data_IF_757794106455
#
_entry.id   IF_757794106455
#
_cell.length_a   1.000
_cell.length_b   1.000
_cell.length_c   1.000
_cell.angle_alpha   90.00
_cell.angle_beta   90.00
_cell.angle_gamma   90.00
#
_symmetry.space_group_name_H-M   'P 1'
#
loop_
_entity.id
_entity.type
_entity.pdbx_description
1 polymer ?
#
# COMPACT_ATOMS: atom_id res chain seq x y z
N UNK A 1 -27.90 2.41 1.32
CA UNK A 1 -27.30 1.51 0.27
C UNK A 1 -26.55 2.47 -0.93
N UNK A 2 -25.61 2.30 -1.29
CA UNK A 2 -24.42 2.86 -2.31
C UNK A 2 -25.10 2.97 -3.48
N UNK A 3 -25.58 4.26 -3.43
CA UNK A 3 -26.10 4.47 -5.03
C UNK A 3 -25.28 4.38 -6.81
N UNK A 4 -23.93 4.31 -6.47
CA UNK A 4 -23.27 4.15 -6.97
C UNK A 4 -21.94 2.81 -6.91
N UNK A 5 -22.29 2.10 -8.10
CA UNK A 5 -21.38 1.03 -7.41
C UNK A 5 -20.23 1.19 -8.98
N UNK A 6 -19.29 0.73 -8.54
CA UNK A 6 -17.62 0.73 -9.47
C UNK A 6 -18.01 -0.59 -9.85
N UNK A 7 -18.18 -0.92 -11.92
CA UNK A 7 -18.23 -2.32 -12.33
C UNK A 7 -16.96 -2.68 -12.28
N UNK A 8 -16.48 -1.75 -12.92
CA UNK A 8 -15.02 -2.66 -13.38
C UNK A 8 -13.82 -1.06 -13.29
N UNK A 9 -12.89 -1.40 -13.54
CA UNK A 9 -11.32 -0.51 -13.74
C UNK A 9 -10.53 -0.80 -14.14
N UNK A 10 -10.15 -0.96 -15.36
CA UNK A 10 -9.23 -1.40 -16.02
C UNK A 10 -8.02 -0.42 -16.57
N UNK A 11 -6.66 -0.91 -15.64
CA UNK A 11 -5.47 0.10 -16.22
C UNK A 11 -5.12 0.07 -17.82
N UNK A 12 -4.88 1.10 -17.90
CA UNK A 12 -4.42 1.22 -19.34
C UNK A 12 -2.54 1.61 -19.52
N UNK A 13 -1.99 1.18 -20.50
CA UNK A 13 -0.83 1.57 -20.76
C UNK A 13 0.63 1.23 -19.31
N UNK A 14 0.20 -0.16 -18.92
CA UNK A 14 1.05 -1.24 -17.92
C UNK A 14 1.37 -1.86 -18.23
N UNK A 15 2.77 -2.57 -18.16
CA UNK A 15 3.83 -1.47 -17.18
C UNK A 15 4.21 -0.19 -18.05
N UNK A 16 4.86 1.09 -17.78
CA UNK A 16 5.11 2.18 -18.62
C UNK A 16 6.26 2.93 -18.08
N UNK A 17 6.67 3.64 -18.36
CA UNK A 17 7.97 4.42 -17.42
C UNK A 17 7.20 5.44 -16.56
N UNK A 18 7.61 5.74 -15.97
CA UNK A 18 7.60 6.49 -14.29
C UNK A 18 6.90 7.84 -14.23
N UNK A 19 7.40 8.49 -15.61
CA UNK A 19 6.88 9.64 -16.67
C UNK A 19 6.06 9.93 -17.15
N UNK A 20 5.04 9.08 -17.46
CA UNK A 20 4.46 9.05 -18.36
C UNK A 20 2.91 8.93 -18.10
N UNK A 21 2.05 9.73 -18.13
CA UNK A 21 0.69 9.65 -17.27
C UNK A 21 -0.16 8.16 -16.88
N UNK A 22 -1.24 8.45 -15.55
CA UNK A 22 -2.07 7.36 -15.37
C UNK A 22 -3.04 7.14 -16.40
N UNK A 23 -3.61 6.14 -16.73
CA UNK A 23 -4.77 5.78 -17.60
C UNK A 23 -5.25 5.21 -16.71
N UNK A 24 -6.75 5.13 -16.35
CA UNK A 24 -7.73 4.19 -15.89
C UNK A 24 -9.02 4.23 -16.40
N UNK A 25 -9.50 3.01 -17.45
CA UNK A 25 -10.72 3.30 -17.78
C UNK A 25 -11.64 2.71 -16.77
N UNK A 26 -12.41 3.77 -16.19
CA UNK A 26 -13.65 2.96 -15.12
C UNK A 26 -15.35 3.12 -15.61
N UNK A 27 -15.83 1.82 -15.34
CA UNK A 27 -16.94 1.45 -15.86
C UNK A 27 -18.18 1.71 -14.38
N UNK A 28 -18.71 2.60 -13.79
CA UNK A 28 -19.64 2.55 -12.99
C UNK A 28 -20.95 2.61 -13.22
N UNK A 29 -21.93 2.22 -12.05
CA UNK A 29 -23.79 2.51 -12.52
C UNK A 29 -23.81 2.85 -11.36
N UNK A 30 -25.08 3.84 -11.74
CA UNK A 30 -25.85 4.33 -11.13
C UNK A 30 -27.50 4.25 -11.09
N UNK A 31 -27.69 3.51 -9.67
CA UNK A 31 -28.77 2.74 -9.37
C UNK A 31 -29.96 4.16 -9.83
N UNK A 32 -29.78 5.01 -9.91
CA UNK A 32 -30.71 6.46 -10.15
C UNK A 32 -29.98 7.99 -10.36
N UNK A 33 -30.47 8.67 -10.66
CA UNK A 33 -30.24 10.07 -11.42
C UNK A 33 -29.48 10.76 -10.12
N UNK A 34 -28.22 11.29 -10.08
CA UNK A 34 -27.71 11.81 -9.34
C UNK A 34 -27.86 13.31 -9.70
N UNK A 35 -28.00 14.52 -8.88
CA UNK A 35 -27.97 15.60 -8.91
C UNK A 35 -27.08 16.45 -9.07
N UNK A 36 -26.40 15.83 -8.36
CA UNK A 36 -24.70 16.92 -8.18
C UNK A 36 -23.81 15.78 -8.50
N UNK A 37 -22.58 16.40 -8.82
CA UNK A 37 -21.35 15.58 -9.81
C UNK A 37 -20.45 14.75 -8.56
N UNK A 38 -20.21 13.69 -9.15
CA UNK A 38 -19.14 12.70 -8.62
C UNK A 38 -18.22 13.46 -9.17
N UNK A 39 -17.01 13.22 -7.37
CA UNK A 39 -15.69 13.92 -7.57
C UNK A 39 -14.96 12.57 -7.76
N UNK A 40 -13.81 12.52 -8.68
CA UNK A 40 -12.85 11.49 -8.91
C UNK A 40 -11.76 11.98 -9.29
N UNK A 41 -11.07 11.34 -7.96
CA UNK A 41 -9.35 11.68 -7.54
C UNK A 41 -8.09 10.76 -8.04
N UNK A 42 -7.47 10.93 -8.74
CA UNK A 42 -6.16 10.13 -8.32
C UNK A 42 -5.32 10.66 -7.52
N UNK A 43 -5.16 10.20 -6.70
CA UNK A 43 -3.94 10.04 -5.63
C UNK A 43 -2.99 9.33 -5.70
N UNK A 44 -1.71 10.36 -5.63
CA UNK A 44 -0.03 8.97 -5.86
C UNK A 44 0.14 9.08 -4.06
N UNK A 45 0.58 7.93 -3.56
CA UNK A 45 1.18 7.87 -2.38
C UNK A 45 2.94 7.85 -2.32
N UNK A 46 3.00 9.43 -1.73
CA UNK A 46 4.37 9.66 -2.02
C UNK A 46 5.57 8.83 -0.99
N UNK A 47 4.98 8.64 0.10
CA UNK A 47 5.45 7.86 1.12
C UNK A 47 4.98 7.22 2.05
N UNK A 48 5.45 5.52 2.59
CA UNK A 48 4.08 5.04 3.32
C UNK A 48 4.55 5.30 4.74
N UNK A 49 5.39 6.20 5.05
CA UNK A 49 5.45 6.68 6.64
C UNK A 49 4.33 8.10 7.00
N UNK A 50 4.14 8.94 5.66
CA UNK A 50 3.49 10.18 6.03
C UNK A 50 2.79 10.28 4.77
N UNK A 51 1.42 10.82 4.97
CA UNK A 51 0.60 11.61 4.32
C UNK A 51 0.73 12.65 3.67
N UNK A 52 2.42 13.60 4.35
CA UNK A 52 2.33 15.14 3.66
C UNK A 52 2.81 14.67 2.36
N UNK A 53 3.19 13.68 1.81
CA UNK A 53 4.07 13.11 0.58
C UNK A 53 2.87 13.00 -0.76
N UNK A 54 1.38 12.74 0.00
CA UNK A 54 0.73 12.57 -1.16
C UNK A 54 0.20 13.29 -1.98
N UNK A 55 0.34 13.19 -3.17
CA UNK A 55 -0.19 14.02 -4.37
C UNK A 55 -1.54 13.21 -4.86
N UNK A 56 -2.30 14.67 -5.08
CA UNK A 56 -4.15 14.43 -5.86
C UNK A 56 -3.18 15.03 -7.43
N UNK A 57 -2.93 13.98 -8.18
CA UNK A 57 -2.44 13.91 -9.60
C UNK A 57 -3.37 14.89 -10.43
N UNK A 58 -4.74 14.42 -10.02
CA UNK A 58 -5.58 14.94 -11.07
C UNK A 58 -7.05 14.90 -10.24
N UNK A 59 -7.94 15.58 -10.03
CA UNK A 59 -9.43 16.02 -10.07
C UNK A 59 -10.50 15.86 -11.06
N UNK A 60 -11.42 15.27 -11.35
CA UNK A 60 -12.32 15.45 -12.63
C UNK A 60 -14.00 15.63 -11.46
N UNK A 61 -14.79 16.26 -12.31
CA UNK A 61 -16.14 16.27 -12.25
C UNK A 61 -16.78 15.20 -13.16
N UNK A 62 -17.44 14.66 -12.72
CA UNK A 62 -18.14 13.58 -13.41
C UNK A 62 -20.38 14.13 -13.05
N UNK A 63 -20.55 14.94 -13.45
CA UNK A 63 -22.17 15.32 -13.74
C UNK A 63 -22.63 16.16 -14.27
N UNK A 64 -24.70 16.53 -14.25
CA UNK A 64 -25.30 15.49 -13.15
C UNK A 64 -24.84 14.12 -14.30
N UNK A 65 -25.02 12.93 -13.33
CA UNK A 65 -25.22 11.25 -13.63
C UNK A 65 -26.91 10.83 -13.47
N UNK A 66 -27.23 10.62 -14.96
CA UNK A 66 -28.42 10.04 -14.66
C UNK A 66 -27.92 8.07 -14.25
N UNK A 67 -29.41 7.72 -13.85
CA UNK A 67 -29.44 6.18 -13.51
C UNK A 67 -28.72 5.20 -14.66
N UNK A 68 -28.24 4.62 -14.85
CA UNK A 68 -27.79 3.12 -15.50
C UNK A 68 -26.26 3.29 -15.33
N UNK A 69 -25.17 2.57 -16.42
CA UNK A 69 -23.97 2.07 -16.90
C UNK A 69 -23.26 3.38 -17.59
N UNK A 70 -22.23 3.45 -16.98
CA UNK A 70 -21.48 4.70 -17.57
C UNK A 70 -20.01 4.37 -17.76
N UNK A 71 -19.14 4.79 -18.47
CA UNK A 71 -18.29 4.62 -18.50
C UNK A 71 -17.16 5.42 -19.07
N UNK A 72 -15.84 5.91 -18.72
CA UNK A 72 -14.90 7.12 -18.98
C UNK A 72 -13.37 6.49 -18.59
N UNK A 73 -12.34 7.14 -19.48
CA UNK A 73 -10.70 7.57 -19.25
C UNK A 73 -10.38 8.55 -18.41
N UNK A 74 -10.36 7.93 -17.44
CA UNK A 74 -9.65 8.84 -16.23
C UNK A 74 -7.90 9.54 -16.64
N UNK A 75 -7.12 10.14 -17.56
CA UNK A 75 -5.65 10.59 -17.62
C UNK A 75 -5.21 11.56 -16.67
N UNK A 76 -4.37 10.97 -16.14
CA UNK A 76 -3.54 11.97 -15.22
C UNK A 76 -2.23 12.00 -14.56
N UNK A 77 -1.38 13.56 -15.27
CA UNK A 77 -0.20 13.60 -14.85
C UNK A 77 0.84 12.76 -13.70
N UNK A 78 2.21 12.62 -14.23
CA UNK A 78 2.96 11.42 -13.44
C UNK A 78 3.43 12.77 -12.01
N UNK A 79 3.75 11.90 -10.81
CA UNK A 79 3.53 13.00 -9.92
C UNK A 79 4.95 13.90 -9.54
N UNK A 80 5.39 14.80 -8.95
CA UNK A 80 6.10 15.57 -8.92
C UNK A 80 6.89 14.93 -8.29
N UNK A 81 8.42 14.50 -8.92
CA UNK A 81 9.41 13.52 -8.54
C UNK A 81 10.49 14.21 -7.15
N UNK A 82 9.78 15.49 -7.01
CA UNK A 82 10.66 16.87 -5.92
C UNK A 82 9.74 16.68 -4.87
N UNK A 83 8.71 16.44 -4.82
CA UNK A 83 7.77 16.04 -3.33
C UNK A 83 7.58 14.39 -3.05
N UNK A 84 8.04 13.27 -3.46
CA UNK A 84 8.56 12.39 -3.29
C UNK A 84 10.09 12.13 -2.07
N UNK A 85 10.07 11.66 -1.24
CA UNK A 85 11.11 11.24 -0.49
C UNK A 85 12.31 10.33 -1.03
N UNK A 86 13.36 10.71 -1.27
CA UNK A 86 14.41 9.49 -2.44
C UNK A 86 14.52 8.32 -1.83
N UNK A 87 14.36 7.90 -1.03
CA UNK A 87 14.20 6.83 -0.61
C UNK A 87 12.56 6.05 -0.66
N UNK A 88 11.51 7.02 -1.25
CA UNK A 88 10.15 6.05 -1.07
C UNK A 88 10.30 5.68 -2.79
N UNK A 89 11.12 6.81 -3.61
CA UNK A 89 10.88 6.96 -4.92
C UNK A 89 11.04 5.04 -5.63
N UNK A 90 11.51 4.44 -5.45
CA UNK A 90 12.23 2.88 -5.73
C UNK A 90 11.52 1.90 -4.90
N UNK A 91 11.04 1.03 -5.65
CA UNK A 91 9.87 0.07 -5.20
C UNK A 91 8.74 0.10 -5.21
N UNK A 92 7.76 -0.35 -4.07
CA UNK A 92 6.39 -0.57 -3.82
C UNK A 92 5.87 1.00 -3.33
N UNK A 93 4.89 1.44 -4.10
CA UNK A 93 3.99 2.24 -3.51
C UNK A 93 2.84 2.22 -3.71
N UNK A 94 1.74 2.84 -3.77
CA UNK A 94 -0.07 2.47 -4.09
C UNK A 94 -0.36 4.16 -4.77
N UNK A 95 -1.28 3.54 -5.86
CA UNK A 95 -1.65 5.06 -6.39
C UNK A 95 -3.50 5.00 -5.91
N UNK A 96 -4.17 5.51 -5.59
CA UNK A 96 -5.70 5.54 -5.13
C UNK A 96 -6.23 6.49 -5.89
N UNK A 97 -7.51 5.45 -6.45
CA UNK A 97 -8.75 6.33 -7.03
C UNK A 97 -9.87 6.39 -6.17
N UNK A 98 -10.02 7.44 -5.92
CA UNK A 98 -10.75 8.21 -5.17
C UNK A 98 -12.32 8.43 -5.84
N UNK A 99 -13.35 8.12 -5.10
CA UNK A 99 -14.97 8.87 -5.93
C UNK A 99 -15.80 9.39 -4.49
N UNK A 100 -16.17 10.58 -4.40
CA UNK A 100 -16.70 11.14 -3.56
C UNK A 100 -18.05 11.89 -4.38
N UNK A 101 -19.22 12.15 -3.47
CA UNK A 101 -20.48 12.36 -3.61
C UNK A 101 -20.86 13.34 -2.24
N UNK A 102 -21.01 14.94 -2.98
CA UNK A 102 -21.27 16.01 -2.13
C UNK A 102 -20.15 16.23 -0.80
N UNK A 103 -18.47 15.81 -1.79
CA UNK A 103 -17.26 16.09 -0.51
C UNK A 103 -17.33 14.95 0.48
N UNK A 104 -18.50 14.04 0.01
CA UNK A 104 -18.10 12.46 1.21
C UNK A 104 -17.20 11.43 0.36
N UNK A 105 -16.43 10.83 0.50
CA UNK A 105 -15.72 9.74 -0.21
C UNK A 105 -16.15 8.54 0.10
N UNK A 106 -17.30 7.50 -0.40
CA UNK A 106 -17.66 6.29 0.01
C UNK A 106 -17.17 5.28 -1.27
N UNK A 107 -16.49 5.68 -1.48
CA UNK A 107 -15.15 4.12 -2.47
C UNK A 107 -14.00 5.14 -2.77
N UNK A 108 -12.85 4.04 -2.17
CA UNK A 108 -11.61 3.80 -2.57
C UNK A 108 -10.75 2.76 -3.50
N UNK A 109 -10.25 2.66 -4.56
CA UNK A 109 -9.84 1.99 -4.68
C UNK A 109 -8.00 1.81 -5.16
N UNK A 110 -7.34 1.22 -4.36
CA UNK A 110 -5.89 1.26 -4.23
C UNK A 110 -5.38 0.01 -5.26
N UNK A 111 -4.07 0.62 -6.22
CA UNK A 111 -3.26 -0.44 -6.43
C UNK A 111 -1.80 -0.21 -5.82
N UNK A 112 -1.52 -1.02 -5.79
CA UNK A 112 0.38 -1.52 -5.48
C UNK A 112 0.95 -0.61 -6.91
N UNK A 113 1.98 0.07 -6.84
CA UNK A 113 2.77 0.14 -7.78
C UNK A 113 3.98 0.03 -7.41
N UNK A 114 5.14 -0.73 -8.64
CA UNK A 114 6.49 -1.31 -8.19
C UNK A 114 6.85 -0.66 -9.33
N UNK A 115 8.25 0.73 -8.92
CA UNK A 115 8.77 1.87 -9.43
C UNK A 115 10.52 0.18 -9.57
N UNK A 116 10.69 0.22 -10.61
CA UNK A 116 12.02 -0.34 -10.89
C UNK A 116 13.25 0.12 -11.85
N UNK A 117 13.57 0.31 -11.95
CA UNK A 117 14.75 0.19 -13.49
C UNK A 117 14.49 -0.99 -14.20
N UNK A 118 14.10 -1.16 -15.78
CA UNK A 118 14.31 -1.73 -16.44
C UNK A 118 15.36 -3.01 -16.68
N UNK A 119 16.43 -1.98 -16.76
CA UNK A 119 17.71 -2.44 -17.23
C UNK A 119 18.55 -2.96 -16.13
N UNK A 120 18.52 -4.29 -16.32
CA UNK A 120 19.44 -5.10 -15.20
C UNK A 120 20.89 -4.55 -14.29
N UNK A 121 21.78 -4.35 -15.15
CA UNK A 121 23.02 -3.69 -15.03
C UNK A 121 22.28 -2.36 -13.79
N UNK A 122 21.57 -1.57 -14.14
CA UNK A 122 21.16 -0.41 -12.86
C UNK A 122 19.96 -1.45 -11.99
N UNK A 123 20.19 -2.58 -12.05
CA UNK A 123 19.19 -3.48 -11.04
C UNK A 123 20.14 -3.96 -10.05
N UNK A 124 21.65 -4.52 -10.32
CA UNK A 124 22.41 -4.80 -10.02
C UNK A 124 23.42 -3.82 -9.21
N UNK A 125 23.88 -2.52 -9.84
CA UNK A 125 24.35 -1.95 -10.19
C UNK A 125 23.75 -0.47 -9.83
N UNK A 126 22.53 -0.03 -8.50
CA UNK A 126 22.24 1.17 -8.62
C UNK A 126 22.57 2.56 -8.44
N UNK A 127 22.39 3.13 -9.06
CA UNK A 127 23.22 5.22 -9.18
C UNK A 127 23.33 5.34 -7.66
N UNK A 128 23.95 6.32 -7.64
CA UNK A 128 23.85 7.40 -6.37
C UNK A 128 22.68 7.98 -6.56
N UNK A 129 22.44 8.62 -7.93
CA UNK A 129 21.42 9.48 -8.19
C UNK A 129 20.34 8.84 -8.98
N UNK A 130 19.16 8.59 -8.62
CA UNK A 130 17.63 7.72 -9.26
C UNK A 130 17.85 8.85 -10.51
N UNK A 131 17.84 7.86 -11.80
CA UNK A 131 17.52 7.88 -13.23
C UNK A 131 16.08 7.82 -13.40
N UNK A 132 15.51 9.08 -13.26
CA UNK A 132 13.38 8.93 -13.34
C UNK A 132 13.44 8.47 -14.66
N UNK A 133 13.91 9.07 -15.13
CA UNK A 133 13.82 8.70 -16.93
C UNK A 133 14.04 7.25 -17.74
N UNK A 134 14.51 6.43 -16.94
CA UNK A 134 14.95 4.86 -16.96
C UNK A 134 14.03 4.21 -15.82
N UNK A 135 13.22 4.42 -15.17
CA UNK A 135 12.49 4.46 -13.97
C UNK A 135 10.85 3.69 -15.61
N UNK A 136 10.92 2.35 -14.61
CA UNK A 136 9.41 1.95 -15.60
C UNK A 136 8.81 1.95 -14.02
N UNK A 137 7.09 1.95 -13.96
CA UNK A 137 6.12 2.09 -13.28
C UNK A 137 5.26 0.75 -13.48
N UNK A 138 5.05 -0.36 -12.72
CA UNK A 138 3.88 -1.41 -12.83
C UNK A 138 2.72 -1.17 -11.78
N UNK A 139 1.60 -0.85 -12.28
CA UNK A 139 0.73 -0.97 -11.54
C UNK A 139 0.44 -2.62 -11.63
N UNK A 140 -0.24 -2.78 -10.47
CA UNK A 140 -0.22 -4.53 -10.04
C UNK A 140 -1.99 -4.37 -10.01
N UNK A 141 -2.52 -4.67 -11.22
CA UNK A 141 -3.50 -4.48 -11.56
C UNK A 141 -4.75 -6.06 -10.97
N UNK A 142 -3.50 -7.27 -11.09
CA UNK A 142 -4.50 -8.33 -9.84
C UNK A 142 -4.78 -8.16 -8.60
N UNK A 143 -3.88 -6.94 -7.64
CA UNK A 143 -3.67 -6.97 -6.16
C UNK A 143 -4.61 -5.67 -5.80
N UNK A 144 -5.78 -5.51 -6.10
CA UNK A 144 -6.39 -4.15 -6.10
C UNK A 144 -7.24 -4.26 -4.92
N UNK A 145 -6.96 -3.18 -3.95
CA UNK A 145 -7.35 -2.98 -2.70
C UNK A 145 -8.78 -2.22 -2.66
N UNK A 146 -10.16 -2.62 -2.23
CA UNK A 146 -11.64 -1.52 -2.43
C UNK A 146 -11.20 -1.44 -1.41
N UNK A 147 -11.92 -0.45 -0.77
CA UNK A 147 -12.41 -0.02 0.63
C UNK A 147 -14.26 0.89 0.40
N UNK A 148 -15.00 0.61 0.52
CA UNK A 148 -16.56 1.39 0.30
C UNK A 148 -16.94 1.96 1.92
N UNK A 149 -17.23 3.27 1.63
CA UNK A 149 -17.58 3.97 3.37
C UNK A 149 -19.11 4.24 2.97
N UNK A 150 -19.77 4.21 3.55
CA UNK A 150 -21.46 4.63 3.88
C UNK A 150 -21.59 5.95 4.06
N UNK A 151 -22.23 6.78 3.36
CA UNK A 151 -22.50 8.17 3.03
C UNK A 151 -24.35 8.29 2.62
N UNK A 152 -24.48 9.49 3.59
CA UNK A 152 -25.98 10.34 3.16
C UNK A 152 -25.87 10.55 1.60
N UNK A 153 -26.73 9.88 1.07
CA UNK A 153 -26.73 10.12 -0.81
C UNK A 153 -27.90 11.39 -0.83
N UNK A 154 -29.15 11.50 -0.41
CA UNK A 154 -30.03 12.60 -0.34
C UNK A 154 -29.66 13.61 1.31
N UNK A 155 -30.25 14.76 0.49
CA UNK A 155 -30.54 15.59 1.42
C UNK A 155 -31.07 15.53 2.34
N UNK A 156 -30.83 15.31 3.77
CA UNK A 156 -31.50 14.78 4.67
C UNK A 156 -32.33 16.57 5.36
N UNK A 157 -33.30 16.76 4.91
CA UNK A 157 -34.33 17.82 4.75
C UNK A 157 -35.73 17.29 5.07
N UNK A 158 -35.84 16.28 6.02
CA UNK A 158 -36.20 15.38 6.86
C UNK A 158 -36.27 14.81 8.14
N UNK A 159 -36.08 14.74 9.28
CA UNK A 159 -36.26 13.84 10.66
C UNK A 159 -35.42 15.35 11.53
N UNK A 160 -36.29 15.42 12.41
CA UNK A 160 -36.09 16.49 13.22
C UNK A 160 -35.02 16.02 14.39
N UNK A 161 -34.59 16.62 15.24
CA UNK A 161 -33.67 16.86 16.32
C UNK A 161 -33.86 14.87 16.80
N UNK A 162 -32.48 14.47 16.57
CA UNK A 162 -32.39 13.36 17.36
C UNK A 162 -30.70 13.12 17.55
N UNK A 163 -30.04 13.55 18.47
CA UNK A 163 -28.98 12.84 19.08
C UNK A 163 -28.94 11.70 19.53
N UNK A 164 -28.70 10.67 18.46
CA UNK A 164 -28.53 9.03 19.02
C UNK A 164 -27.54 8.94 19.57
N UNK A 165 -27.43 9.31 21.63
CA UNK A 165 -26.38 8.53 22.24
C UNK A 165 -26.44 7.41 21.90
N UNK A 166 -24.57 6.94 21.79
CA UNK A 166 -24.95 5.12 22.00
C UNK A 166 -25.40 4.66 23.36
N UNK A 167 -26.68 3.38 22.75
CA UNK A 167 -26.81 3.12 23.71
C UNK A 167 -25.93 1.22 23.46
N UNK A 168 -24.88 0.64 24.75
CA UNK A 168 -24.78 -0.26 24.94
C UNK A 168 -25.43 -1.51 25.31
N UNK A 169 -25.29 -2.77 24.52
CA UNK A 169 -25.90 -4.14 25.10
C UNK A 169 -24.98 -4.91 24.66
N UNK A 170 -24.74 -6.48 25.04
CA UNK A 170 -24.10 -6.99 23.93
C UNK A 170 -24.53 -8.03 24.07
N UNK A 171 -24.77 -8.40 22.39
CA UNK A 171 -25.71 -9.46 21.46
C UNK A 171 -24.43 -10.09 20.72
N UNK A 172 -23.88 -11.16 21.57
CA UNK A 172 -23.16 -12.38 21.03
C UNK A 172 -23.34 -13.02 19.90
N UNK A 173 -23.05 -12.47 18.60
CA UNK A 173 -23.25 -13.30 17.18
C UNK A 173 -21.60 -13.08 16.88
N UNK A 174 -20.91 -14.28 16.29
CA UNK A 174 -19.95 -14.18 15.92
C UNK A 174 -19.27 -13.41 14.24
N UNK A 175 -18.12 -12.73 14.41
CA UNK A 175 -18.28 -12.01 13.03
C UNK A 175 -17.36 -13.18 12.16
N UNK A 176 -17.79 -12.64 10.88
CA UNK A 176 -16.85 -14.11 9.55
C UNK A 176 -15.98 -13.19 9.45
N UNK A 177 -14.56 -13.32 9.73
CA UNK A 177 -12.62 -13.18 9.68
C UNK A 177 -12.78 -12.38 8.04
N UNK A 178 -11.95 -11.90 7.80
CA UNK A 178 -11.50 -11.67 6.70
C UNK A 178 -10.95 -12.51 5.90
N UNK A 179 -10.65 -12.76 4.82
CA UNK A 179 -10.03 -14.22 4.44
C UNK A 179 -8.55 -13.85 4.51
N UNK A 180 -8.10 -15.01 5.20
CA UNK A 180 -6.88 -15.24 5.23
C UNK A 180 -5.61 -15.48 4.26
N UNK A 181 -4.74 -14.90 4.00
CA UNK A 181 -3.58 -14.68 3.38
C UNK A 181 -3.12 -16.46 3.84
N UNK A 182 -2.53 -17.10 2.79
CA UNK A 182 -2.14 -18.32 3.26
C UNK A 182 -1.18 -18.09 4.19
N UNK A 183 -1.14 -18.38 5.26
CA UNK A 183 0.24 -18.03 6.31
C UNK A 183 1.30 -18.50 5.53
N UNK A 184 1.81 -19.57 4.55
CA UNK A 184 3.18 -19.24 4.09
C UNK A 184 3.11 -17.97 3.20
N UNK A 185 2.44 -16.79 3.09
CA UNK A 185 3.20 -15.68 2.63
C UNK A 185 3.03 -14.56 3.19
N UNK A 186 2.19 -14.79 4.07
CA UNK A 186 2.29 -13.97 6.16
C UNK A 186 3.70 -14.20 6.22
N UNK A 187 3.93 -15.62 6.57
CA UNK A 187 5.48 -15.73 7.31
C UNK A 187 6.82 -15.45 6.36
N UNK A 188 6.66 -15.49 4.80
CA UNK A 188 7.51 -15.34 4.05
C UNK A 188 7.77 -13.34 4.28
N UNK A 189 6.74 -12.75 4.32
CA UNK A 189 7.13 -10.91 4.22
C UNK A 189 7.34 -10.53 5.54
N UNK A 190 6.85 -11.82 6.92
CA UNK A 190 7.44 -11.64 8.02
C UNK A 190 8.85 -11.79 8.38
N UNK A 191 9.37 -12.75 7.88
CA UNK A 191 11.03 -13.42 7.61
C UNK A 191 11.25 -12.76 6.75
N UNK A 192 11.25 -11.97 5.61
CA UNK A 192 11.89 -10.67 4.87
C UNK A 192 12.16 -9.52 5.58
N UNK A 193 10.98 -8.98 6.83
CA UNK A 193 11.09 -7.86 7.22
C UNK A 193 11.96 -8.04 8.19
N UNK A 194 11.88 -9.38 8.82
CA UNK A 194 12.82 -9.59 9.78
C UNK A 194 14.57 -10.14 9.69
N UNK A 195 14.53 -10.37 8.54
CA UNK A 195 15.99 -10.29 8.10
C UNK A 195 16.55 -9.05 7.50
N UNK A 196 15.83 -8.01 7.23
CA UNK A 196 16.33 -6.75 6.71
C UNK A 196 16.74 -5.76 8.02
N UNK A 197 15.38 -5.99 9.70
CA UNK A 197 15.76 -5.51 10.74
C UNK A 197 16.87 -6.22 10.88
N UNK A 198 17.52 -7.26 10.97
CA UNK A 198 18.36 -7.80 11.36
C UNK A 198 19.62 -7.54 11.18
N UNK A 199 19.93 -6.81 9.75
CA UNK A 199 21.07 -6.54 8.63
C UNK A 199 21.24 -5.35 9.16
N UNK A 200 19.64 -4.09 9.09
CA UNK A 200 20.19 -3.19 9.70
C UNK A 200 20.91 -2.91 11.11
N UNK A 201 20.33 -4.00 12.06
CA UNK A 201 20.75 -4.16 13.39
C UNK A 201 22.45 -4.65 13.44
N UNK A 202 22.85 -5.12 12.60
CA UNK A 202 23.87 -5.46 12.37
C UNK A 202 24.83 -4.59 12.13
N UNK A 203 24.87 -4.00 11.10
CA UNK A 203 25.14 -2.49 10.29
C UNK A 203 24.96 -1.52 11.57
N UNK A 204 24.23 -1.31 12.40
CA UNK A 204 24.17 0.07 13.49
C UNK A 204 24.74 -0.13 14.86
N UNK A 205 25.68 -1.10 15.04
CA UNK A 205 26.32 -1.63 15.76
C UNK A 205 25.59 -1.64 17.27
N UNK A 206 24.28 -2.25 17.60
CA UNK A 206 23.90 -1.81 19.23
C UNK A 206 23.77 -3.60 19.04
N UNK A 207 24.52 -4.61 19.70
CA UNK A 207 24.33 -5.25 20.62
C UNK A 207 24.14 -6.82 20.15
N UNK A 208 24.54 -8.04 20.78
CA UNK A 208 25.73 -9.06 20.93
C UNK A 208 25.61 -10.04 19.69
N UNK A 209 26.94 -10.66 19.58
CA UNK A 209 26.91 -12.14 18.93
C UNK A 209 26.63 -12.56 19.77
N UNK A 210 25.01 -13.48 19.73
CA UNK A 210 25.22 -14.83 19.86
C UNK A 210 25.03 -16.09 18.44
N UNK A 211 26.13 -16.79 18.77
CA UNK A 211 26.46 -17.68 18.04
C UNK A 211 25.59 -18.44 17.33
N UNK A 212 24.83 -18.42 16.03
CA UNK A 212 24.20 -19.70 15.52
C UNK A 212 24.84 -20.57 15.19
N UNK A 213 25.71 -21.45 16.33
CA UNK A 213 26.63 -22.92 16.01
C UNK A 213 26.50 -23.70 17.15
N UNK A 214 25.30 -24.36 17.95
CA UNK A 214 25.46 -25.52 18.05
C UNK A 214 23.72 -25.92 18.46
N UNK A 215 23.52 -26.90 17.13
CA UNK A 215 22.40 -27.84 16.88
C UNK A 215 22.99 -28.70 17.95
N UNK A 216 21.74 -29.94 18.63
CA UNK A 216 21.12 -30.85 19.16
C UNK A 216 20.76 -31.27 20.83
N UNK A 217 20.38 -31.79 21.06
CA UNK A 217 19.78 -31.92 22.75
C UNK A 217 20.44 -33.03 22.88
N UNK A 218 21.57 -33.25 24.01
CA UNK A 218 21.17 -34.30 25.01
C UNK A 218 22.34 -34.13 26.25
N UNK A 219 21.80 -34.32 27.86
CA UNK A 219 22.32 -34.05 28.75
C UNK A 219 23.54 -34.74 29.56
N UNK A 220 24.77 -34.44 29.51
CA UNK A 220 25.40 -34.73 30.72
C UNK A 220 26.90 -33.55 31.12
N UNK A 221 26.54 -33.61 32.38
CA UNK A 221 27.02 -32.56 33.09
C UNK A 221 28.42 -33.33 33.41
N UNK A 222 29.85 -32.29 32.72
CA UNK A 222 30.85 -32.31 33.24
C UNK A 222 32.01 -31.13 33.06
N UNK A 223 32.16 -31.02 34.54
CA UNK A 223 33.17 -30.18 34.73
C UNK A 223 34.73 -30.95 34.52
N UNK A 224 35.23 -29.56 33.90
CA UNK A 224 36.84 -29.45 34.21
C UNK A 224 37.58 -28.01 34.32
N UNK A 225 38.62 -28.57 35.05
CA UNK A 225 38.82 -26.93 35.42
C UNK A 225 40.54 -26.54 34.04
N UNK A 226 40.15 -25.08 34.04
CA UNK A 226 41.70 -24.90 33.72
C UNK A 226 43.07 -25.15 34.30
N UNK A 227 44.13 -25.19 33.46
CA UNK A 227 45.60 -24.69 34.00
C UNK A 227 45.92 -25.75 32.87
N UNK A 228 46.96 -25.25 31.48
CA UNK A 228 48.21 -24.36 32.32
C UNK A 228 48.80 -24.37 31.14
N UNK A 229 49.18 -23.92 30.38
CA UNK A 229 50.36 -23.47 29.92
C UNK A 229 51.08 -22.21 29.50
N UNK A 230 52.11 -21.94 30.12
CA UNK A 230 52.99 -20.47 30.10
C UNK A 230 54.09 -21.03 29.45
N UNK A 231 54.35 -20.08 28.13
CA UNK A 231 55.95 -20.17 27.57
C UNK A 231 57.02 -21.31 27.81
N UNK A 232 57.58 -21.52 26.82
CA UNK A 232 58.72 -22.02 26.60
C UNK A 232 59.52 -21.77 25.24
N UNK A 233 60.71 -20.31 25.65
CA UNK A 233 61.63 -20.34 24.44
C UNK A 233 62.55 -21.60 23.92
N UNK A 234 62.78 -21.27 22.77
CA UNK A 234 64.24 -22.00 22.22
C UNK A 234 65.80 -22.12 23.14
N UNK A 235 66.26 -22.61 22.67
CA UNK A 235 66.78 -23.88 21.74
C UNK A 235 67.07 -25.26 22.05
#
# INVERSE_FOLDING_TARGET
MALVNICDVTVLNNPTSFLKPFQFEITFECLEDLPEDLEWRIIYVGSAESMEHDQVLDTILVGPVPGGKHMFVFEADPPDVKKIPVDDVMGVTVVLLTCSYRGKEFIRVGYYVNNEYDDPELKENPPAEIQYNKLTRNILSSEVRVTRFTIPWHDTKDAGEGEEKMEDTPSTAEMPAPPKISEEIEARIAQDLAYERAERDCMTGKVPLADPGNIYPHGEMRYYNSEDSSSLCMP
#
